data_IF_242641861540
#
_entry.id   IF_242641861540
#
_cell.length_a   1.000
_cell.length_b   1.000
_cell.length_c   1.000
_cell.angle_alpha   90.00
_cell.angle_beta   90.00
_cell.angle_gamma   90.00
#
_symmetry.space_group_name_H-M   'P 1'
#
loop_
_entity.id
_entity.type
_entity.pdbx_description
1 polymer ?
#
# COMPACT_ATOMS: atom_id res chain seq x y z
N UNK A 1 -1.50 14.21 -45.18
CA UNK A 1 -0.84 14.29 -43.96
C UNK A 1 -1.32 14.30 -42.64
N UNK A 2 -1.48 13.08 -42.16
CA UNK A 2 -2.01 12.74 -40.68
C UNK A 2 -0.92 12.96 -39.73
N UNK A 3 -1.56 14.05 -38.70
CA UNK A 3 -0.83 14.47 -37.26
C UNK A 3 -0.78 13.32 -36.52
N UNK A 4 0.28 13.67 -35.89
CA UNK A 4 1.15 13.02 -34.61
C UNK A 4 0.00 13.09 -33.43
N UNK A 5 -0.78 11.76 -33.37
CA UNK A 5 -0.99 11.18 -32.08
C UNK A 5 0.03 10.79 -30.87
N UNK A 6 0.09 11.88 -29.63
CA UNK A 6 1.41 11.14 -28.82
C UNK A 6 1.20 10.24 -28.46
N UNK A 7 2.65 9.70 -28.03
CA UNK A 7 3.09 8.76 -27.18
C UNK A 7 1.97 8.23 -26.17
N UNK A 8 1.24 7.40 -25.51
CA UNK A 8 0.76 7.17 -24.21
C UNK A 8 1.81 7.04 -23.31
N UNK A 9 1.47 7.86 -22.22
CA UNK A 9 2.57 7.84 -20.37
C UNK A 9 2.51 6.15 -20.67
N UNK A 10 3.38 5.50 -20.80
CA UNK A 10 3.44 4.80 -19.99
C UNK A 10 4.85 5.18 -18.49
N UNK A 11 4.00 5.44 -17.23
CA UNK A 11 4.84 3.90 -16.28
C UNK A 11 3.89 4.07 -15.50
N UNK A 12 3.54 2.77 -15.27
CA UNK A 12 3.57 2.17 -13.53
C UNK A 12 4.21 0.71 -14.01
N UNK A 13 5.50 1.16 -13.41
CA UNK A 13 6.87 -0.25 -12.79
C UNK A 13 6.09 -0.55 -12.30
N UNK A 14 5.61 -2.23 -12.45
CA UNK A 14 5.52 -3.41 -11.83
C UNK A 14 6.67 -3.52 -11.32
N UNK A 15 6.80 -2.81 -10.30
CA UNK A 15 8.53 -3.31 -9.41
C UNK A 15 8.58 -4.69 -9.04
N UNK A 16 8.78 -5.59 -9.71
CA UNK A 16 9.52 -6.69 -9.48
C UNK A 16 9.64 -7.51 -7.94
N UNK A 17 8.74 -8.05 -7.75
CA UNK A 17 9.82 -9.32 -6.82
C UNK A 17 10.65 -9.99 -7.21
N UNK A 18 11.81 -10.37 -6.38
CA UNK A 18 12.18 -10.96 -5.42
C UNK A 18 13.02 -10.92 -4.27
N UNK A 19 12.49 -10.78 -3.10
CA UNK A 19 13.38 -10.87 -2.24
C UNK A 19 12.66 -11.56 -1.11
N UNK A 20 13.71 -12.37 -0.31
CA UNK A 20 13.00 -13.07 1.23
C UNK A 20 12.72 -12.66 2.24
N UNK A 21 12.83 -10.69 2.24
CA UNK A 21 13.02 -10.07 3.05
C UNK A 21 11.34 -9.44 3.52
N UNK A 22 10.98 -9.68 4.54
CA UNK A 22 10.05 -8.85 4.90
C UNK A 22 9.99 -7.58 4.31
N UNK A 23 8.97 -6.96 3.93
CA UNK A 23 8.87 -5.20 4.01
C UNK A 23 8.89 -4.90 5.45
N UNK A 24 9.40 -3.17 5.57
CA UNK A 24 9.63 -3.13 6.57
C UNK A 24 7.88 -2.07 6.55
N UNK A 25 7.77 -1.20 5.27
CA UNK A 25 6.45 -0.48 5.06
C UNK A 25 5.92 -0.85 3.70
N UNK A 26 4.62 -0.53 3.26
CA UNK A 26 4.50 -1.12 2.31
C UNK A 26 3.35 0.05 1.68
N UNK A 27 3.00 0.54 0.48
CA UNK A 27 1.88 1.20 -0.02
C UNK A 27 0.74 0.82 0.46
N UNK A 28 -0.29 1.62 0.54
CA UNK A 28 -1.71 0.84 0.30
C UNK A 28 -2.19 -0.03 -0.49
N UNK A 29 -1.87 0.13 -2.20
CA UNK A 29 -2.20 -1.02 -2.54
C UNK A 29 -1.44 -2.51 -2.73
N UNK A 30 -0.30 -2.22 -1.40
CA UNK A 30 0.22 -3.73 -1.39
C UNK A 30 -0.54 -4.02 -0.37
N UNK A 31 -0.64 -3.31 0.91
CA UNK A 31 -1.65 -3.38 1.88
C UNK A 31 -2.67 -4.35 2.11
N UNK A 32 -4.00 -3.28 0.73
CA UNK A 32 -4.82 -3.84 0.15
C UNK A 32 -5.10 -5.64 -0.17
N UNK A 33 -3.67 -5.90 -0.92
CA UNK A 33 -3.16 -7.09 -1.29
C UNK A 33 -2.94 -8.40 -0.56
N UNK A 34 -2.08 -7.61 0.24
CA UNK A 34 -1.68 -8.25 1.76
C UNK A 34 -3.00 -8.84 2.73
N UNK A 35 -3.40 -7.74 3.14
CA UNK A 35 -4.43 -7.60 4.07
C UNK A 35 -5.77 -8.44 4.01
N UNK A 36 -6.25 -8.37 2.57
CA UNK A 36 -7.36 -8.89 1.74
C UNK A 36 -9.02 -7.09 2.14
N UNK A 37 -8.31 -6.18 2.86
CA UNK A 37 -8.96 -5.14 3.36
C UNK A 37 -8.87 -4.27 2.29
N UNK A 38 -10.36 -3.84 1.96
CA UNK A 38 -10.67 -2.28 0.95
C UNK A 38 -9.81 -1.34 1.43
N UNK A 39 -9.67 -0.30 0.21
CA UNK A 39 -8.82 0.74 0.19
C UNK A 39 -9.16 1.67 1.36
N UNK A 40 -10.94 1.96 1.52
CA UNK A 40 -11.60 2.68 2.54
C UNK A 40 -11.25 2.43 4.30
N UNK A 41 -11.57 1.12 4.15
CA UNK A 41 -11.06 0.49 5.76
C UNK A 41 -9.89 0.45 6.25
N UNK A 42 -8.22 0.37 5.12
CA UNK A 42 -7.37 0.89 5.64
C UNK A 42 -7.25 2.49 5.96
N UNK A 43 -8.02 3.18 5.10
CA UNK A 43 -7.83 4.98 5.51
C UNK A 43 -8.97 5.10 6.77
N UNK A 44 -10.04 4.22 7.13
CA UNK A 44 -10.55 4.57 8.53
C UNK A 44 -9.69 4.13 9.40
N UNK A 45 -8.93 2.60 9.25
CA UNK A 45 -8.18 2.49 10.62
C UNK A 45 -6.59 3.91 10.55
N UNK A 46 -6.24 3.94 9.11
CA UNK A 46 -5.34 5.53 9.66
C UNK A 46 -5.59 6.62 9.99
N UNK A 47 -6.91 6.83 9.87
CA UNK A 47 -7.72 8.09 10.43
C UNK A 47 -8.10 7.74 11.77
N UNK A 48 -8.53 6.96 12.31
CA UNK A 48 -8.20 6.36 13.78
C UNK A 48 -7.39 6.08 14.96
N UNK A 49 -6.16 6.31 14.11
CA UNK A 49 -4.97 6.09 14.77
C UNK A 49 -4.43 4.58 14.79
N UNK A 50 -4.97 3.68 14.27
CA UNK A 50 -5.09 1.95 14.43
C UNK A 50 -3.60 1.86 13.81
N UNK A 51 -3.39 2.36 12.43
CA UNK A 51 -2.79 1.62 10.98
C UNK A 51 -1.51 2.96 11.03
N UNK A 52 -0.26 2.25 11.48
CA UNK A 52 0.69 3.62 11.76
C UNK A 52 1.57 3.64 10.15
N UNK A 53 1.24 4.96 9.78
CA UNK A 53 1.84 5.53 8.89
C UNK A 53 2.77 6.53 8.24
N UNK A 54 3.71 6.01 7.67
CA UNK A 54 5.05 7.39 7.53
C UNK A 54 4.69 7.72 5.77
N UNK A 55 4.73 9.04 6.25
CA UNK A 55 4.39 10.28 5.12
C UNK A 55 6.20 10.07 4.59
N UNK A 56 6.27 9.66 3.71
CA UNK A 56 8.10 10.28 2.78
C UNK A 56 7.23 10.87 1.47
N UNK A 57 7.92 12.14 1.36
CA UNK A 57 8.00 13.45 0.86
C UNK A 57 5.85 13.57 0.30
N UNK A 58 5.58 12.51 -0.50
CA UNK A 58 4.62 12.88 -1.59
C UNK A 58 3.64 10.87 -1.40
N UNK A 59 4.64 9.72 -1.22
CA UNK A 59 4.11 8.61 -0.38
C UNK A 59 3.97 8.44 0.69
N UNK A 60 2.32 7.22 1.00
CA UNK A 60 2.19 6.98 2.06
C UNK A 60 2.40 5.95 2.34
N UNK A 61 3.51 5.19 3.26
CA UNK A 61 3.77 4.07 3.45
C UNK A 61 2.96 3.70 4.75
N UNK A 62 2.67 2.62 4.76
CA UNK A 62 1.75 1.76 5.85
C UNK A 62 3.28 1.06 6.62
N UNK A 63 3.44 0.98 7.79
CA UNK A 63 4.29 0.13 8.48
C UNK A 63 3.80 -1.44 8.64
N UNK A 64 4.13 -2.53 8.30
CA UNK A 64 3.97 -3.80 8.12
C UNK A 64 3.59 -4.67 9.85
N UNK A 65 4.56 -3.81 10.92
CA UNK A 65 4.36 -4.43 11.60
C UNK A 65 2.51 -3.80 12.31
N UNK A 66 2.23 -2.50 12.52
CA UNK A 66 0.90 -1.91 12.76
C UNK A 66 -0.28 -2.67 12.21
N UNK A 67 -0.01 -3.08 10.78
CA UNK A 67 -0.72 -3.82 9.62
C UNK A 67 -0.99 -5.55 10.41
N UNK A 68 -0.14 -5.79 10.33
CA UNK A 68 0.19 -7.14 11.30
C UNK A 68 -0.65 -7.19 12.48
N UNK A 69 -0.31 -6.11 13.86
CA UNK A 69 -1.19 -5.95 15.38
C UNK A 69 -2.47 -5.92 15.15
N UNK A 70 -3.08 -5.13 14.16
CA UNK A 70 -3.99 -4.83 14.03
C UNK A 70 -5.18 -6.29 13.02
N UNK A 71 -4.71 -6.51 12.75
CA UNK A 71 -5.07 -8.32 12.13
C UNK A 71 -4.99 -9.38 13.50
N UNK A 72 -4.32 -9.15 13.98
CA UNK A 72 -3.69 -9.86 15.33
C UNK A 72 -5.36 -9.74 16.27
N UNK A 73 -5.09 -8.91 16.29
CA UNK A 73 -6.07 -8.29 17.65
C UNK A 73 -7.31 -8.08 17.48
N UNK A 74 -7.75 -8.40 15.67
CA UNK A 74 -9.33 -8.80 14.99
C UNK A 74 -9.41 -10.53 14.75
N UNK A 75 -8.47 -11.13 15.16
CA UNK A 75 -8.24 -12.58 15.07
C UNK A 75 -8.20 -13.36 16.61
N UNK A 76 -7.90 -12.59 17.37
CA UNK A 76 -8.31 -12.61 18.74
C UNK A 76 -9.80 -12.18 19.10
N UNK A 77 -10.44 -11.71 18.51
CA UNK A 77 -11.70 -11.11 19.31
C UNK A 77 -13.06 -11.82 18.77
#
# INVERSE_FOLDING_TARGET
MPRLNAPLPAPVEKSKAPALIDPISVRIAIAVSMTGLSRSRLYELIKSGELEVVKDRSSTLIMVASLREVIERRRSR
#
